data_IF_351922008340
#
_entry.id   IF_351922008340
#
_cell.length_a   1.000
_cell.length_b   1.000
_cell.length_c   1.000
_cell.angle_alpha   90.00
_cell.angle_beta   90.00
_cell.angle_gamma   90.00
#
_symmetry.space_group_name_H-M   'P 1'
#
loop_
_entity.id
_entity.type
_entity.pdbx_description
1 polymer ?
#
# COMPACT_ATOMS: atom_id res chain seq x y z
N UNK A 1 -24.09 16.69 -31.52
CA UNK A 1 -22.87 15.61 -30.96
C UNK A 1 -22.47 16.06 -29.86
N UNK A 2 -23.28 15.08 -28.56
CA UNK A 2 -22.79 15.47 -27.69
C UNK A 2 -21.21 14.96 -27.05
N UNK A 3 -20.45 15.62 -26.40
CA UNK A 3 -19.11 15.49 -26.69
C UNK A 3 -19.38 15.13 -25.30
N UNK A 4 -19.26 13.66 -24.49
CA UNK A 4 -18.84 13.30 -22.91
C UNK A 4 -17.59 13.55 -22.36
N UNK A 5 -17.26 14.33 -21.56
CA UNK A 5 -16.50 14.47 -20.55
C UNK A 5 -16.11 13.60 -19.47
N UNK A 6 -14.40 12.94 -20.01
CA UNK A 6 -14.74 11.20 -19.18
C UNK A 6 -12.96 12.23 -18.52
N UNK A 7 -12.97 12.14 -16.86
CA UNK A 7 -11.86 11.93 -16.66
C UNK A 7 -11.29 11.13 -15.65
N UNK A 8 -10.36 10.35 -15.45
CA UNK A 8 -9.80 9.43 -14.77
C UNK A 8 -8.82 9.92 -13.54
N UNK A 9 -9.27 9.31 -12.54
CA UNK A 9 -8.27 9.85 -11.39
C UNK A 9 -7.78 8.47 -10.84
N UNK A 10 -6.08 8.02 -10.96
CA UNK A 10 -5.88 6.96 -10.47
C UNK A 10 -5.30 7.36 -8.46
N UNK A 11 -5.85 7.00 -7.50
CA UNK A 11 -5.74 7.24 -6.68
C UNK A 11 -4.24 6.24 -6.01
N UNK A 12 -3.16 6.77 -5.59
CA UNK A 12 -2.10 5.68 -5.27
C UNK A 12 -1.59 5.91 -3.54
N UNK A 13 -1.49 5.33 -2.84
CA UNK A 13 -0.78 5.22 -1.39
C UNK A 13 0.22 5.74 -1.19
N UNK A 14 0.42 6.90 -0.42
CA UNK A 14 1.68 7.21 -0.47
C UNK A 14 2.95 6.87 0.47
N UNK A 15 2.30 5.97 1.45
CA UNK A 15 2.97 5.22 2.49
C UNK A 15 2.25 3.42 2.20
N UNK A 16 2.72 2.67 3.17
CA UNK A 16 2.64 1.17 2.94
C UNK A 16 1.97 0.93 4.14
N UNK A 17 1.08 -0.06 4.47
CA UNK A 17 0.44 -0.67 5.48
C UNK A 17 2.09 -0.66 6.54
N UNK A 18 2.05 -0.36 7.58
CA UNK A 18 2.45 -0.34 9.06
C UNK A 18 1.99 -1.11 9.75
N UNK A 19 2.84 -1.61 11.27
CA UNK A 19 2.27 -2.83 12.07
C UNK A 19 2.32 -2.19 13.50
N UNK A 20 0.85 -2.23 14.20
CA UNK A 20 0.87 -1.99 15.68
C UNK A 20 1.06 -3.28 16.11
N UNK A 21 2.36 -2.70 16.99
CA UNK A 21 2.51 -4.07 17.80
C UNK A 21 3.63 -3.27 19.24
N UNK A 22 3.27 -4.31 20.19
CA UNK A 22 4.44 -3.82 21.46
C UNK A 22 5.97 -3.58 20.90
N UNK A 23 6.29 -2.44 21.04
CA UNK A 23 8.10 -2.50 20.65
C UNK A 23 8.55 -2.97 22.26
N UNK A 24 9.79 -3.85 22.35
CA UNK A 24 10.23 -3.99 23.48
C UNK A 24 11.18 -3.02 23.43
N UNK A 25 11.72 -2.09 23.02
CA UNK A 25 12.69 -1.04 23.66
C UNK A 25 11.82 -0.12 24.14
N UNK A 26 10.98 0.48 23.13
CA UNK A 26 9.88 1.33 23.58
C UNK A 26 9.19 1.44 24.75
N UNK A 27 8.79 -0.29 25.07
CA UNK A 27 7.86 -1.13 26.59
C UNK A 27 6.30 -0.35 26.09
N UNK A 28 6.23 0.47 24.94
CA UNK A 28 4.93 0.56 24.73
C UNK A 28 4.40 0.16 22.94
N UNK A 29 3.07 0.34 22.99
CA UNK A 29 2.54 0.35 21.62
C UNK A 29 3.24 1.01 20.63
N UNK A 30 3.53 0.75 19.57
CA UNK A 30 4.27 1.60 18.60
C UNK A 30 3.85 0.93 16.97
N UNK A 31 3.94 1.98 16.26
CA UNK A 31 3.53 1.44 14.56
C UNK A 31 5.13 1.05 14.24
N UNK A 32 5.22 0.13 13.57
CA UNK A 32 6.44 -0.13 13.03
C UNK A 32 6.39 -0.11 11.21
N UNK A 33 6.86 0.88 10.71
CA UNK A 33 7.12 0.38 8.95
C UNK A 33 8.09 -0.18 8.17
N UNK A 34 7.42 -0.64 7.39
CA UNK A 34 8.20 -1.29 6.15
C UNK A 34 8.97 -0.90 5.63
N UNK A 35 10.81 -1.09 6.13
CA UNK A 35 11.86 -1.02 6.02
C UNK A 35 12.46 -1.26 4.24
N UNK A 36 11.58 -1.94 3.31
CA UNK A 36 11.88 -2.10 2.19
C UNK A 36 12.93 -3.42 2.21
N UNK A 37 13.39 -4.05 3.25
CA UNK A 37 14.27 -5.14 3.44
C UNK A 37 13.38 -5.99 3.91
N UNK A 38 14.36 -7.23 3.07
CA UNK A 38 14.04 -8.46 3.60
C UNK A 38 15.26 -9.63 4.16
N UNK A 39 14.83 -10.33 5.35
CA UNK A 39 16.27 -10.82 5.97
C UNK A 39 15.82 -12.24 5.33
N UNK A 40 17.05 -12.78 4.80
CA UNK A 40 16.89 -14.25 4.64
C UNK A 40 18.00 -15.46 5.57
N UNK A 41 17.74 -16.62 5.59
CA UNK A 41 18.62 -17.39 6.06
C UNK A 41 18.30 -18.32 5.45
N UNK A 42 19.64 -19.14 5.64
CA UNK A 42 19.37 -20.39 4.15
C UNK A 42 20.10 -21.58 5.42
N UNK A 43 19.57 -22.10 5.49
CA UNK A 43 20.29 -23.77 6.73
C UNK A 43 20.04 -24.59 5.43
N UNK A 44 21.06 -24.73 4.85
CA UNK A 44 20.82 -26.12 3.91
C UNK A 44 19.77 -26.05 2.69
N UNK A 45 19.15 -26.37 2.15
CA UNK A 45 17.75 -26.64 1.33
C UNK A 45 16.69 -25.40 1.53
N UNK A 46 16.83 -25.19 3.03
CA UNK A 46 15.61 -24.80 3.22
C UNK A 46 15.72 -23.60 3.77
N UNK A 47 15.07 -22.45 3.36
CA UNK A 47 14.93 -21.02 3.38
C UNK A 47 13.74 -20.70 4.40
N UNK A 48 14.49 -19.63 5.05
CA UNK A 48 13.35 -18.56 6.25
C UNK A 48 13.61 -17.17 5.66
N UNK A 49 12.49 -16.36 5.41
CA UNK A 49 12.24 -15.43 4.81
C UNK A 49 11.93 -14.01 5.62
N UNK A 50 11.94 -13.06 5.84
CA UNK A 50 11.36 -11.79 6.50
C UNK A 50 11.59 -10.87 5.83
N UNK A 51 10.60 -10.16 5.82
CA UNK A 51 10.10 -8.46 5.93
C UNK A 51 10.53 -7.49 6.83
N UNK A 52 11.30 -7.24 7.13
CA UNK A 52 11.95 -6.32 7.35
C UNK A 52 10.39 -5.28 8.38
N UNK A 53 10.50 -4.53 9.55
CA UNK A 53 9.88 -3.62 9.69
C UNK A 53 10.73 -2.86 10.31
N UNK A 54 10.59 -1.55 10.89
CA UNK A 54 11.16 -0.67 11.90
C UNK A 54 9.74 0.19 13.00
N UNK A 55 10.10 0.07 13.88
CA UNK A 55 9.76 1.03 15.11
C UNK A 55 9.99 2.46 14.46
N UNK A 56 9.06 2.79 14.33
CA UNK A 56 8.89 4.86 13.71
C UNK A 56 9.62 5.62 15.04
N UNK A 57 9.63 4.68 16.35
CA UNK A 57 10.13 5.51 17.69
C UNK A 57 11.44 5.27 18.02
N UNK A 58 11.80 4.45 17.90
CA UNK A 58 13.22 3.61 18.32
C UNK A 58 14.07 2.83 17.36
N UNK A 59 13.74 2.72 16.19
CA UNK A 59 14.31 1.94 14.64
C UNK A 59 14.23 0.70 15.56
N UNK A 60 13.86 -0.33 16.23
CA UNK A 60 14.19 -1.87 16.62
C UNK A 60 13.36 -2.57 15.34
N UNK A 61 14.08 -3.25 15.11
CA UNK A 61 13.68 -4.41 14.23
C UNK A 61 12.33 -5.45 14.08
N UNK A 62 11.32 -5.42 13.33
CA UNK A 62 10.83 -6.54 13.93
C UNK A 62 10.57 -7.10 12.88
N UNK A 63 10.58 -8.56 12.42
CA UNK A 63 10.48 -9.21 11.47
C UNK A 63 9.27 -10.02 11.10
N UNK A 64 8.39 -10.00 9.80
CA UNK A 64 7.60 -10.45 9.41
C UNK A 64 7.99 -11.32 8.43
N UNK A 65 7.50 -12.86 8.78
CA UNK A 65 7.53 -14.03 8.43
C UNK A 65 7.14 -14.27 6.68
N UNK A 66 7.48 -13.90 6.27
CA UNK A 66 7.42 -14.29 4.45
C UNK A 66 7.12 -15.49 4.56
N UNK A 67 8.26 -16.37 4.59
CA UNK A 67 8.64 -17.90 4.08
C UNK A 67 9.23 -18.18 5.51
N UNK A 68 8.73 -19.71 5.41
CA UNK A 68 9.42 -20.46 6.95
C UNK A 68 9.72 -21.84 6.58
N UNK A 69 11.03 -22.15 6.49
CA UNK A 69 11.44 -23.71 5.92
C UNK A 69 11.07 -23.97 4.88
N UNK A 70 11.12 -23.06 3.79
CA UNK A 70 10.77 -23.55 2.50
C UNK A 70 11.63 -24.05 1.66
N UNK A 71 11.52 -25.22 1.01
CA UNK A 71 13.12 -25.25 -0.25
C UNK A 71 13.04 -24.82 -1.25
N UNK A 72 14.34 -24.09 -1.24
CA UNK A 72 14.67 -22.60 -2.27
C UNK A 72 14.45 -23.25 -3.78
N UNK A 73 14.32 -24.62 -4.21
CA UNK A 73 13.98 -24.74 -5.56
C UNK A 73 12.68 -24.57 -5.54
N UNK A 74 11.78 -24.38 -4.52
CA UNK A 74 10.26 -24.80 -4.71
C UNK A 74 10.00 -22.75 -5.00
N UNK A 75 10.92 -22.06 -4.70
CA UNK A 75 10.83 -20.63 -4.94
C UNK A 75 11.06 -20.19 -6.33
N UNK A 76 10.28 -19.48 -7.16
CA UNK A 76 10.32 -18.60 -8.27
C UNK A 76 12.24 -17.81 -8.06
N UNK A 77 12.39 -18.41 -9.36
CA UNK A 77 13.88 -17.78 -9.18
C UNK A 77 14.22 -15.71 -8.75
N UNK A 78 12.98 -15.20 -10.07
CA UNK A 78 12.65 -13.92 -9.50
C UNK A 78 12.79 -13.39 -8.34
N UNK A 79 11.81 -14.17 -7.72
CA UNK A 79 11.23 -13.76 -6.52
C UNK A 79 12.39 -14.09 -5.46
N UNK A 80 13.58 -15.33 -5.44
CA UNK A 80 14.30 -15.33 -4.45
C UNK A 80 15.13 -14.32 -4.84
N UNK A 81 16.00 -14.16 -5.90
CA UNK A 81 16.41 -12.57 -6.41
C UNK A 81 15.82 -11.66 -5.75
N UNK A 82 15.45 -11.33 -6.09
CA UNK A 82 14.19 -10.48 -5.28
C UNK A 82 14.11 -9.57 -3.60
N UNK A 83 14.36 -11.09 -2.98
CA UNK A 83 14.70 -11.52 -1.34
C UNK A 83 15.69 -10.86 -0.89
N UNK A 84 17.14 -11.20 -2.06
CA UNK A 84 18.00 -11.29 -1.83
C UNK A 84 18.91 -9.90 -2.03
N UNK A 85 18.00 -9.06 -3.19
CA UNK A 85 18.61 -7.52 -3.63
C UNK A 85 17.74 -6.57 -2.95
N UNK A 86 16.83 -7.52 -1.96
CA UNK A 86 15.71 -6.45 -1.15
C UNK A 86 15.22 -5.26 -1.95
N UNK A 87 14.41 -6.16 -3.43
CA UNK A 87 13.12 -5.06 -4.74
C UNK A 87 12.76 -5.32 -3.64
N UNK A 88 12.80 -3.65 -3.67
CA UNK A 88 11.33 -2.65 -3.42
C UNK A 88 9.86 -2.91 -3.38
N UNK A 89 9.96 -3.57 -5.09
CA UNK A 89 8.46 -3.68 -5.96
C UNK A 89 7.82 -5.07 -4.88
N UNK A 90 8.74 -6.00 -4.29
CA UNK A 90 8.45 -6.80 -3.53
C UNK A 90 8.61 -6.57 -2.29
N UNK A 91 8.98 -5.97 -1.60
CA UNK A 91 8.47 -5.55 -0.55
C UNK A 91 7.28 -4.84 0.05
N UNK A 92 7.02 -4.01 -1.50
CA UNK A 92 5.61 -2.98 -1.31
C UNK A 92 4.76 -4.21 -1.15
N UNK A 93 4.96 -5.11 -2.63
CA UNK A 93 3.54 -6.28 -2.52
C UNK A 93 3.82 -7.10 -1.52
N UNK A 94 4.50 -7.05 -0.57
CA UNK A 94 4.24 -8.57 0.50
C UNK A 94 3.95 -7.00 1.49
N UNK A 95 4.44 -6.05 1.93
CA UNK A 95 3.40 -5.61 3.01
C UNK A 95 2.44 -4.58 2.51
N UNK A 96 1.48 -4.85 1.30
CA UNK A 96 0.52 -4.51 1.22
C UNK A 96 -0.59 -6.05 1.74
N UNK A 97 -0.11 -7.20 1.46
CA UNK A 97 -0.67 -8.68 1.36
C UNK A 97 -1.22 -8.60 2.45
N UNK A 98 -3.04 -8.49 3.05
CA UNK A 98 -3.23 -8.80 3.98
C UNK A 98 -2.90 -10.29 4.56
N UNK A 99 -2.62 -11.05 3.78
CA UNK A 99 -2.31 -12.44 4.33
C UNK A 99 -1.11 -12.70 5.44
N UNK A 100 -0.27 -12.05 4.78
CA UNK A 100 1.26 -11.74 5.37
C UNK A 100 0.89 -11.09 6.81
N UNK A 101 -0.18 -10.16 7.01
CA UNK A 101 -0.47 -9.76 8.30
C UNK A 101 -1.22 -11.18 9.24
N UNK A 102 -2.27 -11.20 8.31
CA UNK A 102 -3.05 -12.50 9.03
C UNK A 102 -2.31 -13.99 9.59
N UNK A 103 -1.13 -13.85 8.61
CA UNK A 103 -0.02 -15.15 9.20
C UNK A 103 1.16 -15.14 10.20
N UNK A 104 1.33 -13.81 10.53
CA UNK A 104 2.02 -13.08 11.06
C UNK A 104 1.04 -12.64 12.90
N UNK A 105 0.00 -12.83 12.74
CA UNK A 105 -1.13 -11.93 13.69
C UNK A 105 -0.48 -10.77 14.02
N UNK A 106 -0.30 -10.01 13.16
CA UNK A 106 0.06 -8.59 13.05
C UNK A 106 -1.22 -7.70 12.84
N UNK A 107 -1.58 -7.02 13.67
CA UNK A 107 -2.59 -5.36 13.49
C UNK A 107 -1.87 -4.73 12.30
N UNK A 108 -2.39 -4.58 11.02
CA UNK A 108 -2.16 -3.54 10.31
C UNK A 108 -2.70 -2.30 10.36
N UNK A 109 -1.72 -1.07 10.53
CA UNK A 109 -2.19 0.05 10.34
C UNK A 109 -2.37 0.72 8.67
N UNK A 110 -3.61 1.09 8.07
CA UNK A 110 -3.81 1.67 7.16
C UNK A 110 -3.51 3.31 7.16
N UNK A 111 -3.12 3.63 6.26
CA UNK A 111 -3.15 5.86 6.44
C UNK A 111 -4.27 5.69 5.09
N UNK A 112 -5.38 6.00 4.97
CA UNK A 112 -6.24 6.28 4.43
C UNK A 112 -6.59 7.13 3.78
N UNK A 113 -5.82 8.57 4.48
CA UNK A 113 -5.98 9.57 4.13
C UNK A 113 -4.38 9.91 3.69
N UNK A 114 -3.53 9.38 3.20
CA UNK A 114 -2.11 9.57 3.12
C UNK A 114 -2.15 8.93 1.62
N UNK A 115 -2.60 9.62 0.24
CA UNK A 115 -2.77 8.81 -0.82
C UNK A 115 -2.58 10.51 -2.03
N UNK A 116 -2.08 10.07 -2.90
CA UNK A 116 -2.28 10.91 -4.12
C UNK A 116 -2.77 10.78 -4.89
N UNK A 117 -3.33 11.83 -5.72
CA UNK A 117 -4.48 11.66 -7.11
C UNK A 117 -3.57 11.96 -8.24
N UNK A 118 -3.37 10.75 -8.92
CA UNK A 118 -3.30 11.25 -10.80
C UNK A 118 -4.28 11.29 -11.28
N UNK A 119 -4.13 12.68 -12.38
CA UNK A 119 -5.98 12.66 -13.32
C UNK A 119 -5.03 12.45 -14.56
N UNK A 120 -5.79 11.85 -15.35
CA UNK A 120 -5.39 11.57 -16.74
C UNK A 120 -6.84 11.80 -17.73
N UNK A 121 -6.59 13.08 -18.73
CA UNK A 121 -7.56 13.58 -19.78
C UNK A 121 -7.51 12.58 -20.56
N UNK A 122 -8.77 11.91 -20.74
CA UNK A 122 -9.28 10.70 -21.85
C UNK A 122 -9.34 11.43 -23.38
N UNK A 123 -9.88 12.81 -23.09
CA UNK A 123 -10.69 13.58 -24.13
C UNK A 123 -10.06 14.78 -24.30
N UNK A 124 -10.19 15.25 -25.53
CA UNK A 124 -10.11 16.74 -26.07
C UNK A 124 -11.09 18.04 -25.53
N UNK A 125 -10.68 19.27 -24.92
CA UNK A 125 -11.41 20.02 -23.98
C UNK A 125 -12.96 20.65 -24.98
N UNK A 126 -14.10 20.48 -24.59
CA UNK A 126 -15.06 21.07 -25.07
C UNK A 126 -15.30 22.32 -24.17
N UNK A 127 -15.42 23.68 -24.64
CA UNK A 127 -15.72 24.85 -23.96
C UNK A 127 -16.79 24.97 -23.47
N UNK A 128 -17.57 23.92 -23.09
CA UNK A 128 -18.46 23.65 -21.85
C UNK A 128 -18.25 22.74 -21.11
N UNK A 129 -17.99 23.00 -19.58
CA UNK A 129 -17.79 22.41 -19.03
C UNK A 129 -18.83 21.53 -17.83
N UNK A 130 -19.61 20.20 -18.94
CA UNK A 130 -20.43 19.29 -18.06
C UNK A 130 -19.85 18.45 -18.24
N UNK A 131 -19.38 17.81 -16.37
CA UNK A 131 -18.75 16.32 -16.08
C UNK A 131 -19.71 15.68 -16.29
N UNK A 132 -19.68 14.62 -17.21
CA UNK A 132 -20.79 13.48 -17.17
C UNK A 132 -19.89 12.37 -16.65
N UNK A 133 -18.74 11.87 -16.43
CA UNK A 133 -18.39 10.72 -16.22
C UNK A 133 -16.83 10.83 -15.75
N UNK A 134 -16.54 10.46 -14.10
CA UNK A 134 -15.22 10.08 -13.56
C UNK A 134 -14.77 8.75 -12.95
N UNK A 135 -13.66 8.38 -13.77
CA UNK A 135 -13.75 7.12 -13.23
C UNK A 135 -12.47 6.89 -12.20
N UNK A 136 -12.88 6.12 -11.28
CA UNK A 136 -12.24 6.34 -10.41
C UNK A 136 -11.29 5.01 -9.68
N UNK A 137 -10.13 4.63 -9.96
CA UNK A 137 -9.17 3.93 -9.89
C UNK A 137 -7.75 3.78 -8.42
N UNK A 138 -8.41 2.36 -7.47
CA UNK A 138 -8.04 2.73 -6.37
C UNK A 138 -6.63 1.62 -6.55
N UNK A 139 -5.42 2.13 -6.33
CA UNK A 139 -4.41 1.30 -5.86
C UNK A 139 -3.72 0.93 -4.80
N UNK A 140 -3.77 -0.55 -4.74
CA UNK A 140 -3.08 -1.23 -3.04
C UNK A 140 -4.74 -1.11 -2.36
N UNK A 141 -3.78 -0.90 -0.96
CA UNK A 141 -5.29 -1.21 0.08
C UNK A 141 -6.18 0.17 0.19
N UNK A 142 -5.98 1.19 -0.46
CA UNK A 142 -6.83 1.99 -0.16
C UNK A 142 -8.04 1.70 0.00
N UNK A 143 -9.31 2.70 1.46
CA UNK A 143 -10.62 2.43 1.20
C UNK A 143 -10.63 4.03 1.03
N UNK A 144 -10.59 4.80 0.51
CA UNK A 144 -11.18 6.76 0.97
C UNK A 144 -12.36 6.90 0.64
N UNK A 145 -12.98 7.43 1.57
CA UNK A 145 -14.70 7.87 1.40
C UNK A 145 -14.40 8.26 0.76
N UNK A 146 -15.26 8.19 -0.60
CA UNK A 146 -15.90 8.68 -1.80
C UNK A 146 -15.99 10.20 -1.37
N UNK A 147 -17.32 10.28 -1.01
CA UNK A 147 -17.62 11.87 -0.45
C UNK A 147 -16.33 12.76 -0.13
N UNK A 148 -15.53 12.71 0.73
CA UNK A 148 -14.26 13.07 0.70
C UNK A 148 -13.20 13.13 -0.10
N UNK A 149 -13.16 12.23 -0.81
CA UNK A 149 -12.65 12.26 -2.25
C UNK A 149 -13.04 13.04 -3.42
N UNK A 150 -14.10 12.87 -3.32
CA UNK A 150 -14.77 14.21 -4.40
C UNK A 150 -14.27 15.66 -4.15
N UNK A 151 -15.16 15.46 -2.96
CA UNK A 151 -14.76 17.16 -2.11
C UNK A 151 -13.83 18.19 -2.19
N UNK A 152 -12.46 16.58 -2.21
CA UNK A 152 -11.05 17.62 -2.14
C UNK A 152 -10.53 17.89 -3.47
N UNK A 153 -11.01 17.04 -4.67
CA UNK A 153 -10.68 17.24 -5.88
C UNK A 153 -11.86 18.11 -6.55
N UNK A 154 -12.36 18.26 -6.27
CA UNK A 154 -13.56 19.27 -6.54
C UNK A 154 -13.73 20.50 -6.12
N UNK A 155 -13.43 20.99 -4.91
CA UNK A 155 -12.56 22.00 -4.00
C UNK A 155 -14.22 22.50 -3.60
N UNK A 156 -14.63 21.58 -3.57
CA UNK A 156 -16.52 21.92 -2.61
C UNK A 156 -16.52 21.28 -1.27
N UNK A 157 -17.74 21.40 -0.77
CA UNK A 157 -17.93 20.89 0.33
C UNK A 157 -18.65 19.53 0.43
N UNK A 158 -18.32 18.47 1.30
CA UNK A 158 -18.94 17.35 1.28
C UNK A 158 -20.31 16.97 0.78
N UNK A 159 -21.10 18.23 2.11
CA UNK A 159 -22.59 18.28 1.91
C UNK A 159 -23.18 18.46 0.59
N UNK A 160 -22.18 19.31 -0.43
CA UNK A 160 -22.81 19.37 -1.83
C UNK A 160 -22.48 18.33 -2.70
N UNK A 161 -21.54 17.06 -2.44
CA UNK A 161 -20.99 16.28 -3.08
C UNK A 161 -22.51 15.08 -2.61
N UNK A 162 -22.98 15.34 -1.73
CA UNK A 162 -23.66 14.54 -1.10
C UNK A 162 -25.43 14.86 -1.70
N UNK A 163 -25.17 15.97 -2.63
CA UNK A 163 -26.39 16.48 -3.24
C UNK A 163 -26.39 16.36 -4.93
N UNK A 164 -25.27 15.37 -5.08
CA UNK A 164 -25.38 15.42 -6.86
C UNK A 164 -25.73 13.44 -6.92
#
# INVERSE_FOLDING_TARGET
MKQEYRKKWIILPQTLPGVLRRCPKCGRKAEFENSGTFRVNANGRLLDVWLVYRCTVCETSLNMTVYERVEADTLEQGEYKGFLNNDRTLAAAYGSSRSLFAKNRAQMVEHWDKYTVRETDTTVPCRQEQWSEVEVWLGGYLKPRMDALFARQLGVSRSQIKGL
#
